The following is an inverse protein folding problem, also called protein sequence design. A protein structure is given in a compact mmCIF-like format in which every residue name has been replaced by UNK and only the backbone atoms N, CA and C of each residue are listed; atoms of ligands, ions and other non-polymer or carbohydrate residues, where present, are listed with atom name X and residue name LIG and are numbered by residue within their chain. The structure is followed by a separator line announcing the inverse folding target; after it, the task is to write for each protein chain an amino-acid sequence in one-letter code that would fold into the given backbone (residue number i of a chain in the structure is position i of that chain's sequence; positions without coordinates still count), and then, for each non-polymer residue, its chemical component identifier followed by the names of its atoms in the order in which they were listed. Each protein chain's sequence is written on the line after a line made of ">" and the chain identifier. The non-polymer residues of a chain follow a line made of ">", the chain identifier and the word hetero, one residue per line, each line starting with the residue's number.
data_IF_572894349817
#
_entry.id   IF_572894349817
#
_cell.length_a   1.000
_cell.length_b   1.000
_cell.length_c   1.000
_cell.angle_alpha   90.00
_cell.angle_beta   90.00
_cell.angle_gamma   90.00
#
_symmetry.space_group_name_H-M   'P 1'
#
loop_
_entity.id
_entity.type
_entity.pdbx_description
1 polymer ?
#
# COMPACT_ATOMS: atom_id res chain seq x y z
N UNK A 1 -86.04 -1.23 -16.93
CA UNK A 1 -85.06 -1.47 -15.94
C UNK A 1 -83.71 -1.98 -16.90
N UNK A 2 -82.77 -0.23 -16.50
CA UNK A 2 -81.78 -0.13 -17.27
C UNK A 2 -80.26 -0.30 -16.30
N UNK A 3 -79.57 -0.93 -16.86
CA UNK A 3 -77.88 -1.18 -16.55
C UNK A 3 -77.29 -0.54 -17.26
N UNK A 4 -76.58 0.13 -16.18
CA UNK A 4 -74.93 1.25 -16.95
C UNK A 4 -74.11 0.30 -17.14
N UNK A 5 -73.34 0.87 -17.77
CA UNK A 5 -72.05 -0.34 -18.54
C UNK A 5 -70.77 0.29 -17.90
N UNK A 6 -70.06 -0.34 -16.97
CA UNK A 6 -69.04 0.15 -16.13
C UNK A 6 -67.86 -0.01 -17.42
N UNK A 7 -67.19 1.27 -17.60
CA UNK A 7 -65.99 0.99 -18.37
C UNK A 7 -64.68 1.12 -17.28
N UNK A 8 -64.18 0.20 -17.71
CA UNK A 8 -62.97 -0.61 -16.83
C UNK A 8 -61.79 0.68 -17.92
N UNK A 9 -60.76 1.70 -17.63
CA UNK A 9 -59.49 2.02 -18.19
C UNK A 9 -58.47 0.91 -17.45
N UNK A 10 -57.51 0.86 -18.37
CA UNK A 10 -56.44 -0.08 -18.27
C UNK A 10 -55.42 0.91 -17.77
N UNK A 11 -55.12 0.30 -16.31
CA UNK A 11 -53.53 1.51 -15.96
C UNK A 11 -52.26 0.45 -16.38
N UNK A 12 -51.52 1.36 -17.58
CA UNK A 12 -50.52 1.50 -17.92
C UNK A 12 -49.35 1.51 -16.65
N UNK A 13 -48.79 0.44 -16.57
CA UNK A 13 -47.55 0.30 -15.67
C UNK A 13 -46.83 0.35 -16.31
N UNK A 14 -45.64 2.19 -16.00
CA UNK A 14 -44.83 2.24 -16.70
C UNK A 14 -43.82 1.99 -16.16
N UNK A 15 -42.92 0.83 -17.19
CA UNK A 15 -41.76 0.04 -15.92
C UNK A 15 -40.62 1.53 -16.37
N UNK A 16 -40.29 1.84 -15.33
CA UNK A 16 -38.81 2.70 -15.03
C UNK A 16 -37.86 1.74 -14.87
N UNK A 17 -37.10 1.91 -16.35
CA UNK A 17 -35.80 0.59 -15.75
C UNK A 17 -34.63 1.98 -15.52
N UNK A 18 -33.76 1.90 -14.36
CA UNK A 18 -32.92 2.98 -13.73
C UNK A 18 -31.66 2.27 -13.64
N UNK A 19 -31.15 2.22 -15.50
CA UNK A 19 -30.19 2.64 -15.59
C UNK A 19 -28.90 2.33 -14.61
N UNK A 20 -28.30 1.94 -13.51
CA UNK A 20 -27.27 2.53 -13.23
C UNK A 20 -26.35 2.36 -13.64
N UNK A 21 -25.53 3.81 -14.13
CA UNK A 21 -24.19 3.39 -14.67
C UNK A 21 -22.97 3.21 -13.39
N UNK A 22 -22.33 2.07 -13.65
CA UNK A 22 -21.23 1.84 -12.36
C UNK A 22 -19.84 2.48 -13.02
N UNK A 23 -20.02 3.54 -12.42
CA UNK A 23 -18.53 4.35 -12.91
C UNK A 23 -17.44 3.76 -12.37
N UNK A 24 -16.69 2.62 -13.12
CA UNK A 24 -15.15 2.26 -12.87
C UNK A 24 -14.55 3.24 -13.17
N UNK A 25 -14.15 3.79 -11.31
CA UNK A 25 -13.18 4.94 -11.27
C UNK A 25 -12.15 4.15 -11.46
N UNK A 26 -11.24 4.28 -12.42
CA UNK A 26 -9.53 4.52 -12.34
C UNK A 26 -9.07 4.94 -11.13
N UNK A 27 -8.76 3.89 -10.28
CA UNK A 27 -8.08 4.44 -9.44
C UNK A 27 -6.42 4.31 -9.80
N UNK A 28 -5.80 5.39 -9.76
CA UNK A 28 -3.89 5.61 -9.68
C UNK A 28 -3.69 4.73 -9.41
N UNK A 29 -2.62 3.77 -9.43
CA UNK A 29 -1.67 2.58 -9.12
C UNK A 29 -0.90 2.65 -8.21
N UNK A 30 -0.61 4.26 -7.96
CA UNK A 30 1.27 4.69 -7.51
C UNK A 30 1.12 4.99 -6.08
N UNK A 31 -0.30 5.16 -5.27
CA UNK A 31 0.19 5.46 -3.74
C UNK A 31 -1.47 4.75 -3.20
N UNK A 32 -0.97 4.54 -1.39
CA UNK A 32 -2.44 4.64 -1.12
C UNK A 32 -1.96 5.78 0.38
N UNK A 33 -3.52 6.06 0.69
CA UNK A 33 -3.03 7.22 1.92
C UNK A 33 -4.78 6.76 2.40
N UNK A 34 -4.74 7.03 4.23
CA UNK A 34 -5.79 7.55 5.02
C UNK A 34 -5.37 8.49 5.74
N UNK A 35 -6.46 9.58 5.51
CA UNK A 35 -6.23 10.56 6.72
C UNK A 35 -5.06 11.31 6.31
N UNK A 36 -4.21 11.45 7.53
CA UNK A 36 -2.93 12.24 7.05
C UNK A 36 -1.60 11.47 6.78
N UNK A 37 -1.26 10.07 6.75
CA UNK A 37 -0.62 9.37 6.17
C UNK A 37 -0.36 9.41 4.49
N UNK A 38 0.64 9.51 4.00
CA UNK A 38 0.68 9.08 2.37
C UNK A 38 1.76 7.99 2.21
N UNK A 39 1.54 7.16 1.27
CA UNK A 39 2.58 6.06 0.75
C UNK A 39 2.50 6.08 -0.46
N UNK A 40 3.78 6.34 -0.95
CA UNK A 40 4.56 6.53 -2.33
C UNK A 40 5.02 5.17 -2.76
N UNK A 41 4.71 4.82 -4.16
CA UNK A 41 5.64 3.41 -4.22
C UNK A 41 6.20 2.81 -3.50
N UNK A 42 5.16 2.02 -3.21
CA UNK A 42 5.51 0.63 -2.03
C UNK A 42 6.47 -0.73 -2.97
N UNK A 43 7.47 -0.77 -3.24
CA UNK A 43 8.46 -1.62 -4.17
C UNK A 43 8.83 -3.15 -2.83
N UNK A 44 9.43 -4.16 -3.24
CA UNK A 44 10.18 -5.29 -3.19
C UNK A 44 11.22 -5.30 -3.88
N UNK A 45 12.27 -5.31 -3.59
CA UNK A 45 13.75 -6.12 -4.24
C UNK A 45 13.77 -7.94 -4.61
N UNK A 46 14.03 -8.17 -5.61
CA UNK A 46 13.57 -9.70 -6.19
C UNK A 46 14.44 -10.46 -5.45
N UNK A 47 13.58 -11.72 -4.97
CA UNK A 47 15.16 -12.70 -3.84
C UNK A 47 15.38 -13.56 -4.65
N UNK A 48 16.27 -14.30 -4.38
CA UNK A 48 16.85 -15.08 -4.62
C UNK A 48 15.97 -16.73 -4.92
N UNK A 49 16.39 -17.31 -5.24
CA UNK A 49 15.70 -19.19 -5.19
C UNK A 49 15.53 -19.16 -4.11
N UNK A 50 14.75 -20.14 -3.18
CA UNK A 50 15.60 -20.74 -1.92
C UNK A 50 15.40 -19.72 -0.82
N UNK A 51 15.56 -18.31 -1.14
CA UNK A 51 15.52 -17.25 -0.05
C UNK A 51 14.52 -17.02 0.96
N UNK A 52 14.60 -17.26 2.29
CA UNK A 52 13.78 -17.55 3.62
C UNK A 52 13.30 -16.06 3.91
N UNK A 53 13.63 -14.49 3.45
CA UNK A 53 13.53 -13.29 3.71
C UNK A 53 13.76 -12.75 2.38
N UNK A 54 13.37 -11.57 2.49
CA UNK A 54 13.17 -10.18 1.44
C UNK A 54 13.00 -8.93 2.05
N UNK A 55 12.98 -7.86 1.53
CA UNK A 55 12.46 -6.54 1.86
C UNK A 55 11.55 -5.75 0.92
N UNK A 56 10.81 -5.21 1.71
CA UNK A 56 10.03 -3.79 1.15
C UNK A 56 10.17 -2.47 2.01
N UNK A 57 10.38 -2.01 0.99
CA UNK A 57 10.26 -0.37 1.10
C UNK A 57 9.35 0.50 1.00
N UNK A 58 9.32 1.49 1.21
CA UNK A 58 8.28 2.49 0.32
C UNK A 58 9.13 3.79 -0.32
N UNK A 59 9.02 4.45 -1.38
CA UNK A 59 9.77 5.23 -1.78
C UNK A 59 9.37 6.99 -1.03
N UNK A 60 8.60 6.58 -0.31
CA UNK A 60 8.06 8.00 0.84
C UNK A 60 7.19 7.08 1.28
N UNK A 61 7.07 7.47 2.98
CA UNK A 61 6.42 7.39 3.83
C UNK A 61 5.88 8.67 4.75
N UNK A 62 4.71 9.49 4.41
CA UNK A 62 4.76 10.45 4.72
C UNK A 62 3.33 10.91 5.50
N UNK A 63 3.66 11.98 6.95
CA UNK A 63 2.50 12.36 7.76
C UNK A 63 2.50 13.44 7.30
N UNK A 64 1.39 14.04 6.28
CA UNK A 64 0.86 15.58 6.20
C UNK A 64 0.18 16.21 7.14
N UNK A 65 -0.42 15.37 8.20
CA UNK A 65 -1.13 15.93 9.27
C UNK A 65 -0.55 16.58 10.43
N UNK A 66 -1.28 17.07 11.37
CA UNK A 66 -0.76 18.15 12.19
C UNK A 66 -0.95 16.86 13.32
N UNK A 67 -0.67 16.11 13.77
CA UNK A 67 -0.31 15.11 15.04
C UNK A 67 0.44 14.14 14.82
N UNK A 68 1.43 13.52 15.43
CA UNK A 68 2.32 12.21 15.30
C UNK A 68 1.41 11.26 14.83
N UNK A 69 2.30 10.11 14.04
CA UNK A 69 2.04 8.75 14.20
C UNK A 69 2.94 8.04 13.99
N UNK A 70 2.69 6.39 14.04
CA UNK A 70 3.75 5.80 14.01
C UNK A 70 3.16 4.25 13.31
N UNK A 71 3.90 3.73 12.46
CA UNK A 71 3.54 2.33 11.93
C UNK A 71 4.09 1.27 12.54
N UNK A 72 3.53 0.70 13.20
CA UNK A 72 3.27 -0.36 14.26
C UNK A 72 3.58 -1.67 13.66
N UNK A 73 2.66 -2.23 13.06
CA UNK A 73 2.85 -3.25 12.14
C UNK A 73 2.58 -3.21 10.95
N UNK A 74 3.42 -4.41 9.71
CA UNK A 74 2.55 -4.80 8.44
C UNK A 74 2.83 -6.54 8.34
N UNK A 75 1.61 -6.82 7.26
CA UNK A 75 1.72 -7.87 7.02
C UNK A 75 1.46 -8.45 5.90
N UNK A 76 1.78 -9.48 5.04
CA UNK A 76 1.71 -9.38 3.59
C UNK A 76 0.95 -11.52 3.52
N UNK A 77 0.80 -11.84 2.46
CA UNK A 77 0.37 -13.02 2.07
C UNK A 77 1.24 -13.69 1.89
N UNK A 78 2.55 -13.23 1.40
CA UNK A 78 3.59 -13.75 0.63
C UNK A 78 4.29 -14.46 1.93
N UNK A 79 4.66 -13.63 3.48
CA UNK A 79 5.75 -13.92 3.95
C UNK A 79 4.95 -14.21 5.17
N UNK A 80 5.60 -15.50 6.28
CA UNK A 80 4.95 -15.77 7.56
C UNK A 80 4.90 -14.64 8.69
N UNK A 81 5.80 -13.40 8.70
CA UNK A 81 5.81 -12.39 9.30
C UNK A 81 6.39 -10.92 8.84
N UNK A 82 5.67 -9.91 9.20
CA UNK A 82 6.89 -8.81 8.88
C UNK A 82 7.04 -8.06 9.68
N UNK A 83 8.65 -7.72 9.88
CA UNK A 83 9.52 -7.02 11.15
C UNK A 83 9.73 -5.75 10.62
N UNK A 84 9.56 -4.93 11.45
CA UNK A 84 9.97 -3.48 11.24
C UNK A 84 11.59 -3.00 11.33
N UNK A 85 12.17 -3.02 10.59
CA UNK A 85 13.96 -3.11 10.61
C UNK A 85 14.40 -1.03 10.25
N UNK A 86 15.54 -1.04 11.15
CA UNK A 86 16.27 -0.27 10.72
C UNK A 86 17.81 -0.16 10.24
N UNK A 87 18.49 0.22 9.36
CA UNK A 87 19.56 -0.12 9.02
C UNK A 87 20.85 1.17 9.10
N UNK A 88 21.97 1.02 10.09
CA UNK A 88 22.74 2.32 10.16
C UNK A 88 24.31 1.49 9.98
N UNK A 89 25.07 2.44 9.70
CA UNK A 89 26.61 2.11 10.29
C UNK A 89 27.10 2.66 10.91
N UNK A 90 27.87 1.93 11.48
CA UNK A 90 28.64 2.19 12.81
C UNK A 90 29.92 3.27 12.58
N UNK A 91 30.70 3.69 13.56
CA UNK A 91 32.32 4.52 13.65
C UNK A 91 32.67 3.61 13.05
N UNK A 92 33.10 2.47 12.87
CA UNK A 92 34.03 1.27 12.10
C UNK A 92 33.37 1.19 10.77
N UNK A 93 32.61 1.72 10.08
CA UNK A 93 32.09 1.29 8.80
C UNK A 93 31.29 0.01 8.81
N UNK A 94 30.81 -0.57 10.11
CA UNK A 94 30.16 -1.81 9.59
C UNK A 94 28.48 -1.61 9.55
N UNK A 95 27.88 -2.09 8.98
CA UNK A 95 26.31 -2.08 8.15
C UNK A 95 26.15 -2.81 9.66
N UNK A 96 24.93 -2.09 10.67
CA UNK A 96 24.18 -2.99 11.59
C UNK A 96 22.40 -2.59 11.41
N UNK A 97 21.85 -4.07 11.39
CA UNK A 97 20.38 -4.20 11.07
C UNK A 97 19.61 -4.30 12.54
N UNK A 98 18.61 -3.64 12.93
CA UNK A 98 17.83 -3.79 13.85
C UNK A 98 16.76 -3.58 13.81
N UNK A 99 15.84 -4.62 14.72
CA UNK A 99 14.36 -4.27 14.24
C UNK A 99 14.14 -3.71 15.53
N UNK A 100 12.96 -2.50 15.33
CA UNK A 100 12.12 -1.56 16.00
C UNK A 100 11.34 -1.90 16.17
N UNK A 101 10.34 -1.12 17.41
CA UNK A 101 9.10 -1.46 17.74
C UNK A 101 7.71 -0.91 16.82
N UNK A 102 8.52 -0.21 15.80
CA UNK A 102 7.66 0.85 14.86
C UNK A 102 8.35 1.96 14.50
N UNK A 103 8.11 2.43 13.25
CA UNK A 103 8.49 4.04 12.69
C UNK A 103 7.53 5.04 12.90
N UNK A 104 8.05 6.24 13.99
CA UNK A 104 7.48 6.99 14.16
C UNK A 104 7.86 8.46 13.08
N UNK A 105 6.72 8.84 13.08
CA UNK A 105 6.23 9.84 11.58
C UNK A 105 6.17 11.09 12.64
N UNK A 106 6.75 11.72 13.12
CA UNK A 106 6.47 13.64 13.40
C UNK A 106 5.40 14.11 12.63
N UNK A 107 4.74 15.08 13.10
CA UNK A 107 4.05 15.97 12.12
C UNK A 107 4.46 16.84 10.93
N UNK A 108 4.04 16.48 9.82
CA UNK A 108 4.46 17.30 8.35
C UNK A 108 6.29 16.33 8.04
N UNK A 109 6.64 15.40 8.72
CA UNK A 109 7.48 14.46 8.33
C UNK A 109 7.18 13.53 7.03
N UNK A 110 8.52 13.15 6.45
CA UNK A 110 8.48 12.04 5.50
C UNK A 110 9.69 11.38 5.90
N UNK A 111 9.67 10.40 5.48
CA UNK A 111 10.60 9.03 5.62
C UNK A 111 10.87 8.23 4.05
N UNK A 112 11.62 8.08 3.61
CA UNK A 112 12.29 7.78 2.18
C UNK A 112 13.52 6.52 2.92
N UNK A 113 12.23 5.27 2.11
CA UNK A 113 13.40 3.99 2.28
C UNK A 113 14.08 3.85 0.94
N UNK A 114 15.22 3.03 1.40
CA UNK A 114 15.99 2.73 0.32
C UNK A 114 16.33 1.38 1.11
N UNK A 115 17.31 0.33 -0.06
CA UNK A 115 17.87 -0.59 0.10
C UNK A 115 19.18 0.00 0.68
N UNK A 116 19.43 -0.87 1.71
CA UNK A 116 20.91 -0.74 2.54
C UNK A 116 20.92 0.78 3.31
N UNK A 117 20.25 1.54 3.41
CA UNK A 117 20.10 2.59 4.64
C UNK A 117 18.68 2.86 5.14
N UNK A 118 18.79 3.07 6.48
CA UNK A 118 17.41 3.85 7.14
C UNK A 118 16.32 2.16 7.43
N UNK A 119 15.39 2.57 7.17
CA UNK A 119 13.73 1.87 7.63
C UNK A 119 13.51 1.11 6.61
N UNK A 120 13.52 -0.32 6.94
CA UNK A 120 12.72 -1.26 5.77
C UNK A 120 12.02 -2.14 6.36
N UNK A 121 11.41 -2.99 5.37
CA UNK A 121 10.23 -4.09 6.17
C UNK A 121 11.10 -5.20 5.57
N UNK A 122 11.20 -6.08 6.65
CA UNK A 122 11.91 -7.80 6.35
C UNK A 122 10.65 -8.70 6.18
N UNK A 123 10.37 -8.93 4.96
CA UNK A 123 9.57 -10.06 5.30
C UNK A 123 10.31 -11.49 6.08
N UNK A 124 10.11 -12.07 6.68
CA UNK A 124 10.27 -12.90 7.18
C UNK A 124 9.61 -14.27 6.75
N UNK A 125 10.00 -15.80 6.30
CA UNK A 125 9.13 -16.87 6.03
C UNK A 125 8.76 -16.39 4.71
N UNK A 126 9.68 -16.95 3.44
CA UNK A 126 8.93 -15.96 2.38
C UNK A 126 8.75 -17.45 1.94
N UNK A 127 6.96 -17.56 1.61
CA UNK A 127 6.12 -18.80 0.94
C UNK A 127 7.27 -18.94 -0.59
N UNK A 128 7.11 -18.00 -1.18
CA UNK A 128 7.99 -18.19 -2.40
C UNK A 128 8.89 -17.15 -2.72
N UNK A 129 9.76 -16.82 -4.14
CA UNK A 129 10.56 -16.32 -4.33
C UNK A 129 9.79 -15.20 -5.07
N UNK A 130 10.29 -13.81 -4.60
CA UNK A 130 9.71 -12.61 -4.76
C UNK A 130 10.49 -12.51 -6.68
N UNK A 131 9.72 -12.73 -7.52
CA UNK A 131 10.43 -12.73 -8.95
C UNK A 131 9.77 -11.15 -9.46
N UNK A 132 10.49 -10.63 -10.22
CA UNK A 132 10.56 -8.76 -10.63
C UNK A 132 9.07 -9.22 -11.17
N UNK A 133 8.53 -7.87 -11.14
CA UNK A 133 7.28 -7.20 -12.12
C UNK A 133 6.55 -8.06 -11.08
N UNK A 134 6.31 -9.15 -10.15
CA UNK A 134 5.37 -9.58 -9.26
C UNK A 134 4.68 -8.45 -8.72
N UNK A 135 3.51 -8.77 -8.06
CA UNK A 135 2.80 -7.42 -7.04
C UNK A 135 1.94 -8.92 -5.93
N UNK A 136 1.71 -7.97 -4.88
CA UNK A 136 1.25 -8.19 -3.52
C UNK A 136 0.43 -7.38 -2.87
N UNK A 137 -0.41 -7.59 -2.06
CA UNK A 137 -0.80 -6.77 -1.07
C UNK A 137 -0.01 -6.85 0.04
N UNK A 138 -0.12 -5.57 1.02
CA UNK A 138 0.48 -5.41 2.28
C UNK A 138 -0.54 -4.44 2.93
N UNK A 139 -0.52 -5.00 4.10
CA UNK A 139 -1.61 -4.44 5.29
C UNK A 139 -0.44 -4.07 6.78
N UNK A 140 -0.97 -2.74 6.23
CA UNK A 140 0.09 -1.60 7.64
C UNK A 140 -0.85 -1.35 8.32
N UNK A 141 0.06 -1.38 10.13
CA UNK A 141 -1.04 -0.56 11.06
C UNK A 141 -0.33 0.55 11.76
N UNK A 142 -1.36 1.65 11.35
CA UNK A 142 -0.48 2.54 11.77
C UNK A 142 -1.33 3.25 13.54
N UNK A 143 -0.62 3.64 14.62
CA UNK A 143 -1.55 4.35 16.10
C UNK A 143 -2.62 4.93 15.54
N UNK A 144 -2.65 5.48 14.74
CA UNK A 144 -3.48 6.60 14.61
C UNK A 144 -4.55 6.72 13.43
N UNK A 145 -3.83 6.43 12.44
CA UNK A 145 -4.35 6.72 10.81
C UNK A 145 -5.32 5.31 10.98
N UNK A 146 -4.67 4.21 11.44
CA UNK A 146 -5.58 2.60 11.42
C UNK A 146 -4.96 1.73 10.16
N UNK A 147 -5.49 0.94 9.78
CA UNK A 147 -4.98 0.12 8.84
C UNK A 147 -4.59 0.38 7.27
N UNK A 148 -3.70 0.64 6.90
CA UNK A 148 -4.09 0.97 5.41
C UNK A 148 -3.21 0.17 4.53
N UNK A 149 -3.71 -0.18 3.08
CA UNK A 149 -3.61 -1.28 2.48
C UNK A 149 -3.11 -0.82 1.32
N UNK A 150 -1.63 -1.08 0.70
CA UNK A 150 -0.76 -1.85 0.02
C UNK A 150 -0.76 -1.94 -1.10
N UNK A 151 -0.21 -1.90 -2.68
CA UNK A 151 0.08 -2.54 -3.61
C UNK A 151 1.47 -2.99 -3.61
N UNK A 152 2.50 -3.65 -3.07
CA UNK A 152 3.81 -3.77 -3.63
C UNK A 152 3.93 -4.72 -4.92
N UNK A 153 5.12 -3.73 -5.69
CA UNK A 153 5.44 -3.98 -6.87
C UNK A 153 7.02 -5.09 -6.52
N UNK A 154 7.21 -5.46 -7.26
CA UNK A 154 8.82 -6.64 -7.09
C UNK A 154 9.68 -5.94 -8.15
N UNK A 155 10.58 -4.95 -7.86
CA UNK A 155 11.43 -4.21 -8.49
C UNK A 155 13.06 -4.54 -8.34
N UNK A 156 13.49 -4.24 -9.52
CA UNK A 156 15.34 -4.23 -9.04
C UNK A 156 15.61 -2.47 -8.73
N UNK A 157 16.41 -2.21 -7.58
CA UNK A 157 17.13 -0.98 -8.20
C UNK A 157 17.49 0.14 -9.00
N UNK A 158 17.85 -1.06 -10.14
CA UNK A 158 17.95 0.23 -11.23
C UNK A 158 16.17 0.93 -11.65
N UNK A 159 15.40 0.10 -11.84
CA UNK A 159 14.02 0.85 -12.14
C UNK A 159 13.36 1.51 -11.13
N UNK A 160 14.04 1.80 -10.05
CA UNK A 160 13.93 2.48 -8.82
C UNK A 160 14.49 3.90 -9.11
N UNK A 161 15.68 3.85 -9.65
CA UNK A 161 16.08 4.85 -9.51
C UNK A 161 16.20 5.74 -11.63
N UNK A 162 15.75 4.87 -12.22
CA UNK A 162 14.99 5.36 -13.53
C UNK A 162 13.80 5.83 -13.10
N UNK A 163 13.01 5.83 -12.06
CA UNK A 163 11.37 6.43 -11.87
C UNK A 163 11.56 7.24 -11.09
N UNK A 164 12.60 7.39 -10.55
CA UNK A 164 12.88 8.78 -9.49
C UNK A 164 13.55 9.86 -10.31
N UNK A 165 13.91 9.70 -11.68
CA UNK A 165 14.25 10.77 -12.39
C UNK A 165 13.21 11.12 -13.16
N UNK A 166 12.31 10.02 -13.57
CA UNK A 166 11.32 10.74 -14.24
C UNK A 166 10.10 11.62 -13.45
N UNK A 167 10.27 11.96 -11.63
CA UNK A 167 9.65 12.39 -11.27
C UNK A 167 10.01 14.06 -10.91
N UNK A 168 11.32 14.03 -11.35
CA UNK A 168 12.31 14.95 -10.59
C UNK A 168 12.07 16.41 -11.88
N UNK A 169 11.20 16.19 -12.88
CA UNK A 169 11.30 16.99 -14.18
C UNK A 169 10.10 17.67 -14.12
#
# INVERSE_FOLDING_TARGET
>A
MKIPLAIRLPLRHGLVTALAMFALGNAPAHGAGVGAIEITHPFATPSLPGATTGAAYFATLANTGSQPDKLVRAATPVAASVELHTMSVDAQGVMRMREVDGIALAPKASIRMRPGMGFHLMLVGLKQPLKEGATFPMSLQFERAGQIEVKVVVQTSRAQDAMADMHAH
#
